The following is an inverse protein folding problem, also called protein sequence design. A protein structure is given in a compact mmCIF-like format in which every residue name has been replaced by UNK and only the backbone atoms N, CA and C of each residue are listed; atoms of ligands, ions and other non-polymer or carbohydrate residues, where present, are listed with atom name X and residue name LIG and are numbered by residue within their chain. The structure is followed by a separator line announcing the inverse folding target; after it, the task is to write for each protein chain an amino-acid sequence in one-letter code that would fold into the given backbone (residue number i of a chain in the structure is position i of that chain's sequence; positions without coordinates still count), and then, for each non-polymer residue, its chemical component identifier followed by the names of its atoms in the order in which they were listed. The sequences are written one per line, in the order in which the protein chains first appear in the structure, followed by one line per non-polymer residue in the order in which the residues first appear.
data_IF_038215951332
#
_entry.id   IF_038215951332
#
_cell.length_a   1.000
_cell.length_b   1.000
_cell.length_c   1.000
_cell.angle_alpha   90.00
_cell.angle_beta   90.00
_cell.angle_gamma   90.00
#
_symmetry.space_group_name_H-M   'P 1'
#
loop_
_entity.id
_entity.type
_entity.pdbx_description
1 polymer ?
#
# COMPACT_ATOMS: atom_id res chain seq x y z
N UNK A 1 3.07 -4.57 15.42
CA UNK A 1 1.86 -3.62 14.67
C UNK A 1 0.76 -4.46 14.76
N UNK A 2 -0.48 -3.69 15.34
CA UNK A 2 -1.93 -5.06 15.10
C UNK A 2 -2.13 -4.45 13.25
N UNK A 3 -2.90 -5.51 12.80
CA UNK A 3 -3.24 -5.17 11.23
C UNK A 3 -4.39 -3.82 11.33
N UNK A 4 -5.19 -3.53 12.02
CA UNK A 4 -5.94 -2.77 11.27
C UNK A 4 -5.08 -1.13 11.70
N UNK A 5 -3.75 -1.22 12.88
CA UNK A 5 -3.53 -0.03 12.54
C UNK A 5 -2.31 0.15 11.45
N UNK A 6 -2.08 -1.08 10.60
CA UNK A 6 -1.45 -1.21 9.41
C UNK A 6 -2.59 -1.01 8.50
N UNK A 7 -3.67 -0.90 8.08
CA UNK A 7 -4.74 -0.98 7.54
C UNK A 7 -4.79 0.73 7.23
N UNK A 8 -5.11 1.49 8.63
CA UNK A 8 -5.98 2.43 8.84
C UNK A 8 -4.52 3.58 8.73
N UNK A 9 -3.33 3.21 8.63
CA UNK A 9 -1.85 4.02 8.64
C UNK A 9 -1.78 4.26 6.75
N UNK A 10 -1.74 2.71 6.42
CA UNK A 10 -1.58 2.88 4.71
C UNK A 10 -3.04 3.55 3.98
N UNK A 11 -4.19 3.59 4.74
CA UNK A 11 -4.97 3.63 3.65
C UNK A 11 -4.81 5.80 3.98
N UNK A 12 -4.79 6.07 4.96
CA UNK A 12 -4.39 7.54 5.60
C UNK A 12 -3.25 7.85 4.57
N UNK A 13 -1.97 7.55 4.46
CA UNK A 13 -1.00 8.20 3.63
C UNK A 13 -1.12 7.73 2.30
N UNK A 14 -2.15 6.89 1.70
CA UNK A 14 -2.08 6.50 0.41
C UNK A 14 -3.41 7.50 -0.13
N UNK A 15 -4.65 7.79 0.65
CA UNK A 15 -5.62 8.29 0.24
C UNK A 15 -4.84 9.62 0.48
N UNK A 16 -4.09 10.53 1.20
CA UNK A 16 -3.52 11.47 1.12
C UNK A 16 -2.53 11.85 0.33
N UNK A 17 -1.64 11.24 -0.17
CA UNK A 17 -0.58 11.40 -1.50
C UNK A 17 -1.11 10.99 -2.58
N UNK A 18 -2.07 10.50 -2.78
CA UNK A 18 -2.55 10.11 -3.95
C UNK A 18 -4.20 11.04 -4.27
N UNK A 19 -4.53 11.65 -3.26
CA UNK A 19 -5.92 12.44 -3.57
C UNK A 19 -6.84 11.66 -3.73
N UNK A 20 -6.98 10.59 -2.83
CA UNK A 20 -8.32 9.20 -3.02
C UNK A 20 -8.62 9.14 -1.98
N UNK A 21 -10.21 9.14 -2.12
CA UNK A 21 -11.16 8.55 -0.80
C UNK A 21 -10.61 7.39 -0.20
N UNK A 22 -10.59 7.05 1.24
CA UNK A 22 -10.26 6.42 1.77
C UNK A 22 -11.78 4.83 1.70
N UNK A 23 -12.57 5.51 1.62
CA UNK A 23 -13.61 4.56 1.30
C UNK A 23 -13.30 3.75 0.30
N UNK A 24 -12.95 4.22 -0.76
CA UNK A 24 -12.39 3.11 -2.06
C UNK A 24 -11.33 2.56 -1.88
N UNK A 25 -10.40 2.65 -0.78
CA UNK A 25 -9.58 1.77 -0.49
C UNK A 25 -9.84 0.24 0.57
N UNK A 26 -10.84 -0.31 -0.38
CA UNK A 26 -11.07 -1.38 0.16
C UNK A 26 -10.17 -2.88 0.35
N UNK A 27 -10.02 -3.44 1.07
CA UNK A 27 -9.06 -5.07 0.76
C UNK A 27 -8.97 -5.50 -0.38
N UNK A 28 -10.20 -6.08 -0.74
CA UNK A 28 -10.28 -6.94 -1.96
C UNK A 28 -10.25 -5.94 -3.35
N UNK A 29 -10.18 -4.62 -3.45
CA UNK A 29 -10.01 -3.34 -4.12
C UNK A 29 -8.34 -3.62 -4.71
N UNK A 30 -8.21 -3.48 -6.44
CA UNK A 30 -6.82 -3.14 -6.86
C UNK A 30 -6.11 -2.16 -6.53
N UNK A 31 -5.22 -2.24 -6.19
CA UNK A 31 -4.11 -0.62 -6.17
C UNK A 31 -4.01 0.17 -7.45
N UNK A 32 -3.64 -0.88 -8.14
CA UNK A 32 -3.17 0.15 -9.48
C UNK A 32 -4.47 0.55 -9.84
N UNK A 33 -5.57 -0.19 -9.60
CA UNK A 33 -6.80 0.67 -10.41
C UNK A 33 -7.25 1.55 -9.08
N UNK A 34 -7.50 1.42 -8.17
CA UNK A 34 -8.05 2.37 -7.48
C UNK A 34 -7.42 3.39 -7.15
N UNK A 35 -6.32 3.63 -6.96
CA UNK A 35 -5.52 4.79 -6.91
C UNK A 35 -4.62 5.15 -8.44
N UNK A 36 -5.28 4.61 -9.31
CA UNK A 36 -4.75 5.29 -11.16
C UNK A 36 -3.27 5.08 -11.41
N UNK A 37 -2.79 3.79 -10.75
CA UNK A 37 -1.45 4.07 -10.64
C UNK A 37 -0.64 4.08 -12.09
N UNK A 38 -0.05 4.87 -12.62
CA UNK A 38 1.12 4.60 -13.91
C UNK A 38 2.59 3.90 -13.42
N UNK A 39 3.06 3.41 -14.54
CA UNK A 39 4.32 2.71 -13.70
C UNK A 39 4.99 3.83 -13.26
N UNK A 40 5.47 5.12 -12.82
CA UNK A 40 5.76 5.97 -12.47
C UNK A 40 5.39 6.06 -10.76
N UNK A 41 4.19 6.73 -10.73
CA UNK A 41 3.41 6.60 -9.66
C UNK A 41 3.86 5.12 -8.71
N UNK A 42 3.64 4.11 -9.46
CA UNK A 42 3.77 2.55 -8.61
C UNK A 42 5.13 2.93 -7.46
N UNK A 43 6.26 3.44 -8.72
CA UNK A 43 7.29 3.31 -7.36
C UNK A 43 7.54 4.43 -6.61
N UNK A 44 6.51 5.61 -6.78
CA UNK A 44 6.33 6.60 -5.84
C UNK A 44 5.64 5.70 -4.69
N UNK A 45 4.25 5.48 -4.56
CA UNK A 45 4.07 4.36 -3.43
C UNK A 45 4.79 3.54 -2.90
N UNK A 46 5.26 2.85 -3.97
CA UNK A 46 6.49 1.90 -3.11
C UNK A 46 7.26 2.58 -2.16
N UNK A 47 7.83 3.51 -2.29
CA UNK A 47 8.98 4.09 -1.89
C UNK A 47 8.36 5.09 -0.78
N UNK A 48 6.98 5.75 -0.47
CA UNK A 48 6.54 5.97 -0.03
C UNK A 48 6.15 5.35 1.48
N UNK A 49 5.59 3.47 1.12
CA UNK A 49 5.56 3.07 1.84
C UNK A 49 6.60 2.40 2.62
N UNK A 50 7.46 2.21 1.60
CA UNK A 50 9.34 1.97 2.58
C UNK A 50 9.71 3.35 3.45
N UNK A 51 9.16 4.34 2.99
CA UNK A 51 9.72 5.80 3.97
C UNK A 51 9.12 5.25 5.27
N UNK A 52 7.45 5.16 5.42
CA UNK A 52 6.63 5.06 6.51
C UNK A 52 6.77 4.30 7.31
N UNK A 53 6.91 2.75 6.84
CA UNK A 53 7.07 1.67 7.94
C UNK A 53 8.28 1.22 7.79
N UNK A 54 9.61 1.82 6.98
CA UNK A 54 10.98 0.98 7.41
C UNK A 54 11.03 -0.05 6.74
N UNK A 55 10.32 -0.71 5.52
CA UNK A 55 10.32 -1.63 5.07
C UNK A 55 10.98 -1.65 3.93
N UNK A 56 11.61 -2.75 2.92
CA UNK A 56 11.75 -2.75 1.80
C UNK A 56 11.21 -3.42 1.36
N UNK A 57 10.30 -2.99 -0.42
CA UNK A 57 9.73 -4.08 -1.07
C UNK A 57 10.27 -4.25 -2.11
N UNK A 58 10.57 -5.89 -2.48
CA UNK A 58 11.38 -6.27 -3.85
C UNK A 58 10.53 -6.19 -5.06
N UNK A 59 10.60 -5.29 -5.87
CA UNK A 59 9.95 -5.25 -7.55
C UNK A 59 9.68 -7.25 -7.50
N UNK A 60 9.98 -8.14 -7.60
CA UNK A 60 9.42 -9.67 -7.68
C UNK A 60 8.16 -9.59 -6.68
N UNK A 61 8.18 -8.93 -5.36
CA UNK A 61 7.40 -8.80 -4.69
C UNK A 61 5.94 -8.10 -5.14
N UNK A 62 6.25 -6.46 -5.35
CA UNK A 62 5.35 -5.65 -5.86
C UNK A 62 4.86 -6.21 -6.83
N UNK A 63 5.21 -6.98 -7.72
CA UNK A 63 4.17 -8.00 -9.13
C UNK A 63 3.06 -8.84 -8.00
N UNK A 64 3.77 -9.21 -6.84
CA UNK A 64 2.28 -10.35 -6.64
C UNK A 64 1.16 -9.36 -5.43
N UNK A 65 1.79 -7.99 -5.01
CA UNK A 65 1.08 -7.53 -4.35
C UNK A 65 -0.05 -6.53 -5.53
N UNK A 66 -1.12 -6.93 -5.65
CA UNK A 66 -2.33 -6.32 -6.56
C UNK A 66 -3.05 -5.94 -5.96
N UNK A 67 -3.82 -6.16 -4.71
CA UNK A 67 -4.90 -5.79 -3.91
C UNK A 67 -3.96 -5.13 -2.82
N UNK A 68 -5.07 -4.27 -1.81
CA UNK A 68 -4.63 -3.41 -0.76
C UNK A 68 -4.44 -4.70 0.58
N UNK A 69 -4.94 -5.86 0.35
CA UNK A 69 -5.47 -7.18 1.45
C UNK A 69 -3.83 -7.36 1.10
N UNK A 70 -3.60 -7.57 0.20
CA UNK A 70 -2.16 -8.10 -0.08
C UNK A 70 -0.80 -7.27 0.51
N UNK A 71 -0.84 -5.90 -0.17
CA UNK A 71 0.31 -4.96 0.83
C UNK A 71 -0.10 -4.85 2.48
N UNK A 72 -1.65 -4.97 3.00
CA UNK A 72 -1.28 -5.04 4.34
C UNK A 72 -1.02 -6.17 4.88
N UNK A 73 -0.71 -7.76 4.61
CA UNK A 73 -0.04 -8.76 4.84
C UNK A 73 1.00 -8.81 4.96
N UNK A 74 1.45 -8.15 3.14
CA UNK A 74 3.02 -8.01 3.45
C UNK A 74 3.77 -7.36 4.70
N UNK A 75 3.17 -5.99 4.77
CA UNK A 75 3.38 -4.95 5.93
C UNK A 75 3.27 -5.86 7.64
N UNK A 76 2.67 -6.43 7.71
CA UNK A 76 2.21 -7.44 9.02
C UNK A 76 3.62 -8.23 9.01
N UNK A 77 3.57 -8.65 8.18
CA UNK A 77 5.44 -9.96 7.82
C UNK A 77 6.60 -9.15 7.96
N UNK A 78 6.30 -7.95 7.56
CA UNK A 78 7.85 -7.32 7.89
C UNK A 78 7.72 -6.20 8.88
N UNK A 79 6.98 -5.85 9.41
CA UNK A 79 7.06 -4.60 10.13
C UNK A 79 7.15 -5.25 11.69
N UNK A 80 7.19 -6.56 12.17
CA UNK A 80 7.04 -7.40 13.73
C UNK A 80 8.15 -6.66 14.41
#
# INVERSE_FOLDING_TARGET
MERNDIVAKVNEVLSEEFEKDIELLTPEANIKQTLELDSLSLVDMVALIESEFGVKIANSELAQIQTFNALYDYLESHIA
#
